data_IF_298219370549
#
_entry.id   IF_298219370549
#
_cell.length_a   1.000
_cell.length_b   1.000
_cell.length_c   1.000
_cell.angle_alpha   90.00
_cell.angle_beta   90.00
_cell.angle_gamma   90.00
#
_symmetry.space_group_name_H-M   'P 1'
#
loop_
_entity.id
_entity.type
_entity.pdbx_description
1 polymer ?
#
# COMPACT_ATOMS: atom_id res chain seq x y z
N UNK A 1 4.85 22.09 -16.64
CA UNK A 1 5.22 22.35 -15.87
C UNK A 1 6.39 21.40 -15.81
N UNK A 2 7.76 22.51 -15.31
CA UNK A 2 9.42 21.70 -15.37
C UNK A 2 9.63 21.08 -13.97
N UNK A 3 10.12 20.31 -14.03
CA UNK A 3 11.09 19.38 -13.11
C UNK A 3 11.59 20.65 -11.90
N UNK A 4 11.54 21.90 -12.27
CA UNK A 4 12.09 22.96 -11.16
C UNK A 4 11.68 22.46 -10.08
N UNK A 5 10.44 23.24 -9.71
CA UNK A 5 10.12 22.97 -8.91
C UNK A 5 9.82 22.50 -7.45
N UNK A 6 10.57 22.05 -7.25
CA UNK A 6 11.84 21.48 -5.76
C UNK A 6 12.90 21.62 -5.25
N UNK A 7 13.49 22.41 -6.22
CA UNK A 7 14.79 22.28 -6.34
C UNK A 7 14.93 23.84 -5.21
N UNK A 8 16.27 22.86 -4.14
CA UNK A 8 16.20 23.66 -2.55
C UNK A 8 15.44 23.46 -1.68
N UNK A 9 14.51 22.63 -1.89
CA UNK A 9 13.41 21.94 -1.08
C UNK A 9 13.61 21.20 0.40
N UNK A 10 14.09 21.22 1.51
CA UNK A 10 14.52 20.06 1.99
C UNK A 10 13.11 19.40 3.21
N UNK A 11 13.37 17.89 2.61
CA UNK A 11 12.42 17.63 3.43
C UNK A 11 12.42 16.66 3.98
N UNK A 12 11.81 16.80 5.26
CA UNK A 12 12.28 15.43 6.45
C UNK A 12 10.57 14.28 6.10
N UNK A 13 10.94 13.17 5.67
CA UNK A 13 10.07 12.32 5.50
C UNK A 13 10.22 11.17 6.69
N UNK A 14 9.38 11.13 7.05
CA UNK A 14 8.97 10.31 8.71
C UNK A 14 8.18 9.15 7.93
N UNK A 15 8.84 7.98 8.10
CA UNK A 15 8.07 6.58 7.57
C UNK A 15 8.61 5.53 8.29
N UNK A 16 8.17 3.99 8.26
CA UNK A 16 8.89 3.11 8.00
C UNK A 16 9.59 2.98 6.26
N UNK A 17 10.68 2.10 6.76
CA UNK A 17 11.95 2.23 5.42
C UNK A 17 11.85 0.31 5.36
N UNK A 18 12.01 -0.36 4.23
CA UNK A 18 12.70 -1.82 4.22
C UNK A 18 14.56 -1.88 5.08
N UNK A 19 14.32 -3.18 5.40
CA UNK A 19 13.85 -4.30 6.09
C UNK A 19 12.86 -4.38 7.69
N UNK A 20 11.33 -4.37 7.14
CA UNK A 20 10.85 -5.56 6.43
C UNK A 20 10.51 -4.65 5.23
N UNK A 21 10.32 -5.30 4.23
CA UNK A 21 9.49 -4.81 2.85
C UNK A 21 8.21 -5.32 3.16
N UNK A 22 7.03 -3.89 2.51
CA UNK A 22 5.89 -4.00 2.87
C UNK A 22 5.38 -2.88 1.88
N UNK A 23 3.93 -2.60 2.00
CA UNK A 23 3.43 -1.80 1.48
C UNK A 23 3.70 0.08 1.75
N UNK A 24 3.47 -0.23 2.96
CA UNK A 24 4.07 1.67 3.10
C UNK A 24 5.51 2.04 2.93
N UNK A 25 5.88 0.48 3.63
CA UNK A 25 7.86 0.83 3.83
C UNK A 25 8.36 1.32 2.01
N UNK A 26 7.87 0.15 1.02
CA UNK A 26 7.73 0.48 -0.38
C UNK A 26 7.89 1.88 -0.75
N UNK A 27 6.44 2.45 -0.26
CA UNK A 27 6.30 3.59 -1.07
C UNK A 27 6.64 4.61 -0.36
N UNK A 28 7.36 4.65 0.82
CA UNK A 28 8.16 5.77 1.62
C UNK A 28 9.49 5.78 0.96
N UNK A 29 9.76 4.53 0.52
CA UNK A 29 11.64 4.44 0.04
C UNK A 29 11.25 4.99 -1.34
N UNK A 30 10.33 4.68 -2.52
CA UNK A 30 10.01 5.40 -3.67
C UNK A 30 9.60 7.08 -3.78
N UNK A 31 9.06 7.61 -2.94
CA UNK A 31 8.49 8.70 -2.61
C UNK A 31 10.13 9.11 -2.34
N UNK A 32 10.79 9.23 -1.54
CA UNK A 32 12.04 9.55 -1.40
C UNK A 32 12.71 9.50 -2.40
N UNK A 33 13.36 8.32 -3.29
CA UNK A 33 13.73 8.25 -4.52
C UNK A 33 13.30 9.53 -5.15
N UNK A 34 12.04 9.51 -5.81
CA UNK A 34 11.27 10.47 -7.02
C UNK A 34 11.42 12.11 -5.93
N UNK A 35 11.37 12.40 -4.83
CA UNK A 35 11.74 13.73 -4.54
C UNK A 35 13.02 13.89 -4.52
N UNK A 36 13.62 13.18 -4.88
CA UNK A 36 15.11 13.34 -4.59
C UNK A 36 15.47 13.68 -6.27
N UNK A 37 14.82 12.85 -6.64
CA UNK A 37 15.24 13.04 -8.44
C UNK A 37 14.15 14.33 -9.12
N UNK A 38 13.24 14.60 -8.67
CA UNK A 38 12.73 16.42 -8.93
C UNK A 38 13.64 17.33 -8.03
N UNK A 39 14.56 17.15 -7.34
CA UNK A 39 15.55 18.14 -7.30
C UNK A 39 15.18 18.53 -5.47
N UNK A 40 14.41 17.54 -4.97
CA UNK A 40 14.62 18.75 -3.30
C UNK A 40 15.51 17.20 -2.42
N UNK A 41 16.20 18.09 -1.52
CA UNK A 41 16.67 17.17 -0.34
C UNK A 41 16.02 16.23 0.73
N UNK A 42 15.61 15.47 0.47
CA UNK A 42 15.07 14.34 1.60
C UNK A 42 16.11 13.55 2.40
N UNK A 43 15.71 13.62 3.55
CA UNK A 43 16.26 13.15 5.07
C UNK A 43 15.13 12.30 5.43
N UNK A 44 15.32 11.19 5.72
CA UNK A 44 14.82 9.62 5.89
C UNK A 44 14.56 10.17 7.69
N UNK A 45 13.79 9.74 8.24
CA UNK A 45 13.52 9.63 9.64
C UNK A 45 12.48 8.08 9.93
N UNK A 46 13.34 7.39 10.25
CA UNK A 46 12.75 5.72 10.42
C UNK A 46 12.19 5.40 11.10
N UNK A 47 10.94 5.28 11.25
CA UNK A 47 10.36 4.88 12.35
C UNK A 47 10.17 3.17 13.29
N UNK A 48 11.04 2.05 11.95
CA UNK A 48 11.06 1.05 11.95
C UNK A 48 12.63 0.68 12.28
N UNK A 49 13.17 1.56 12.91
CA UNK A 49 14.65 1.30 12.58
C UNK A 49 14.94 0.43 13.58
N UNK A 50 16.03 -0.75 13.42
CA UNK A 50 16.60 -1.80 13.88
C UNK A 50 16.69 -1.56 15.68
N UNK A 51 16.39 -2.45 16.27
CA UNK A 51 16.94 -1.83 17.84
C UNK A 51 18.61 -2.24 18.37
N UNK A 52 19.17 -0.93 18.89
CA UNK A 52 20.66 -1.19 19.29
C UNK A 52 20.69 -1.04 20.81
N UNK A 53 21.41 -2.18 21.30
CA UNK A 53 21.70 -3.33 20.68
C UNK A 53 20.74 -4.02 20.71
N UNK A 54 20.88 -5.24 19.95
CA UNK A 54 19.86 -6.50 19.21
C UNK A 54 19.42 -6.64 20.28
N UNK A 55 19.64 -7.17 21.26
CA UNK A 55 19.11 -7.89 22.58
C UNK A 55 17.40 -7.18 23.58
N UNK A 56 17.58 -5.64 23.42
CA UNK A 56 16.87 -4.95 23.94
C UNK A 56 15.55 -5.41 22.76
N UNK A 57 15.19 -6.03 21.46
CA UNK A 57 14.28 -6.32 21.08
C UNK A 57 13.29 -7.26 21.68
N UNK A 58 13.80 -8.69 22.78
CA UNK A 58 13.48 -9.43 23.21
C UNK A 58 12.41 -8.57 24.50
N UNK A 59 13.12 -7.67 25.05
CA UNK A 59 12.72 -7.22 26.51
C UNK A 59 11.01 -6.35 25.97
N UNK A 60 9.66 -6.52 26.28
CA UNK A 60 8.57 -6.19 26.29
C UNK A 60 8.72 -4.80 27.06
N UNK A 61 8.22 -3.87 26.38
CA UNK A 61 8.24 -2.19 27.25
C UNK A 61 9.04 -1.53 27.37
N UNK A 62 10.82 -2.29 27.62
CA UNK A 62 12.07 -1.87 27.23
C UNK A 62 12.61 -1.42 25.69
N UNK A 63 12.07 -2.12 24.84
CA UNK A 63 12.22 -1.88 23.14
C UNK A 63 11.54 -0.32 22.91
N UNK A 64 10.20 -0.36 23.67
CA UNK A 64 9.62 0.76 22.90
C UNK A 64 10.29 2.39 23.73
N UNK A 65 10.80 2.66 24.48
CA UNK A 65 11.74 3.68 24.94
C UNK A 65 13.13 3.90 24.34
N UNK A 66 13.81 2.46 23.98
CA UNK A 66 14.87 2.57 23.44
C UNK A 66 14.75 2.91 21.71
N UNK A 67 13.45 2.40 21.10
CA UNK A 67 13.01 3.34 20.25
C UNK A 67 12.62 4.45 19.86
N UNK A 68 11.79 4.92 21.04
CA UNK A 68 11.27 6.31 20.79
C UNK A 68 12.15 7.52 21.30
N UNK A 69 12.93 7.22 21.95
CA UNK A 69 14.47 8.38 22.66
C UNK A 69 14.79 8.56 21.28
N UNK A 70 15.80 7.45 20.78
CA UNK A 70 16.34 7.96 19.24
C UNK A 70 15.59 8.57 18.21
N UNK A 71 14.76 7.92 18.02
CA UNK A 71 13.52 8.57 17.32
C UNK A 71 13.56 10.15 17.49
N UNK A 72 12.94 10.53 18.64
CA UNK A 72 12.06 11.58 19.08
C UNK A 72 13.48 12.68 18.81
N UNK A 73 14.66 12.47 19.41
CA UNK A 73 16.24 13.22 19.46
C UNK A 73 16.26 12.81 17.91
N UNK A 74 16.29 12.54 16.79
CA UNK A 74 16.43 12.58 15.24
C UNK A 74 15.28 13.40 14.70
N UNK A 75 14.26 13.40 15.43
CA UNK A 75 13.18 13.87 14.74
C UNK A 75 13.07 15.67 14.74
N UNK A 76 13.88 16.09 16.38
CA UNK A 76 14.10 16.92 16.46
C UNK A 76 16.01 18.09 15.97
N UNK A 77 16.48 17.08 15.64
CA UNK A 77 17.70 17.49 14.62
C UNK A 77 17.51 17.55 13.54
N UNK A 78 16.77 16.86 12.94
CA UNK A 78 16.26 16.87 11.22
C UNK A 78 15.19 17.75 11.06
N UNK A 79 14.25 18.09 12.14
CA UNK A 79 13.35 19.31 12.26
C UNK A 79 14.07 20.75 11.76
N UNK A 80 15.40 20.64 12.82
CA UNK A 80 16.24 22.11 12.32
C UNK A 80 16.34 22.88 10.89
N UNK A 81 17.01 21.02 9.84
CA UNK A 81 17.26 21.47 9.25
C UNK A 81 16.20 21.15 7.62
N UNK A 82 14.87 21.26 7.63
CA UNK A 82 14.40 20.64 6.66
C UNK A 82 12.99 21.92 7.02
N UNK A 83 12.50 22.13 5.53
CA UNK A 83 11.21 22.89 5.51
C UNK A 83 10.17 22.50 5.42
N UNK A 84 9.58 21.35 4.74
CA UNK A 84 8.39 20.40 5.74
C UNK A 84 8.64 19.16 5.94
N UNK A 85 8.17 18.41 6.70
CA UNK A 85 7.80 17.17 7.31
C UNK A 85 6.55 16.34 6.45
N UNK A 86 6.99 15.51 5.76
CA UNK A 86 5.96 14.60 5.34
C UNK A 86 6.34 13.48 6.24
N UNK A 87 4.94 13.43 6.70
CA UNK A 87 4.46 12.27 7.67
C UNK A 87 3.75 10.61 7.09
N UNK A 88 4.50 9.46 6.90
CA UNK A 88 3.70 8.52 6.56
C UNK A 88 2.93 8.18 7.40
N UNK A 89 1.92 8.13 7.71
CA UNK A 89 0.99 7.57 8.76
C UNK A 89 0.25 6.58 8.64
N UNK A 90 -0.15 5.70 9.95
CA UNK A 90 -1.11 4.48 10.23
C UNK A 90 -1.87 4.65 11.05
N UNK A 91 -2.67 3.42 11.50
CA UNK A 91 -3.61 3.54 13.02
C UNK A 91 -2.96 3.07 13.82
N UNK A 92 -3.58 3.21 15.02
CA UNK A 92 -3.48 2.74 16.50
C UNK A 92 -2.07 3.29 16.81
N UNK A 93 -1.35 2.39 17.49
CA UNK A 93 -0.15 2.65 18.22
C UNK A 93 1.20 3.19 17.58
N UNK A 94 0.98 2.78 16.01
CA UNK A 94 2.03 3.55 15.07
C UNK A 94 1.60 5.10 15.36
N UNK A 95 0.45 5.57 14.74
CA UNK A 95 -0.15 7.06 15.26
C UNK A 95 0.16 7.94 16.70
N UNK A 96 0.12 7.07 18.13
CA UNK A 96 0.47 7.70 18.82
C UNK A 96 1.73 8.01 19.22
N UNK A 97 2.73 6.98 18.84
CA UNK A 97 4.28 6.64 19.32
C UNK A 97 5.20 7.47 18.14
N UNK A 98 4.60 7.03 16.97
CA UNK A 98 5.38 8.16 15.99
C UNK A 98 4.73 9.23 14.94
N UNK A 99 4.21 8.68 14.60
CA UNK A 99 2.95 9.97 13.63
C UNK A 99 2.97 11.38 14.56
N UNK A 100 2.47 10.82 15.45
CA UNK A 100 1.72 12.46 16.60
C UNK A 100 2.88 12.82 17.13
N UNK A 101 4.17 12.22 17.73
CA UNK A 101 5.47 12.76 18.16
C UNK A 101 5.67 14.04 17.10
N UNK A 102 5.81 13.14 15.74
CA UNK A 102 6.52 14.03 14.61
C UNK A 102 5.78 15.38 14.44
N UNK A 103 4.38 15.34 14.06
CA UNK A 103 3.56 16.54 14.29
C UNK A 103 4.08 17.77 15.62
N UNK A 104 4.13 17.43 16.20
CA UNK A 104 4.15 17.93 17.66
C UNK A 104 5.51 18.61 17.79
N UNK A 105 6.81 18.07 17.13
CA UNK A 105 8.28 18.64 17.04
C UNK A 105 8.44 19.41 16.09
N UNK A 106 7.41 19.19 15.23
CA UNK A 106 7.69 19.83 13.64
C UNK A 106 7.30 20.97 14.29
N UNK A 107 5.75 20.78 14.55
CA UNK A 107 4.97 22.42 15.22
C UNK A 107 5.73 23.07 16.44
N UNK A 108 6.59 22.53 17.01
CA UNK A 108 7.79 23.57 17.94
C UNK A 108 8.73 23.49 17.18
N UNK A 109 9.34 23.27 16.42
CA UNK A 109 10.27 23.61 15.29
C UNK A 109 9.71 24.33 14.15
N UNK A 110 8.47 24.73 14.03
CA UNK A 110 7.64 25.80 13.37
C UNK A 110 8.03 25.26 11.80
N UNK A 111 8.01 24.05 11.83
CA UNK A 111 8.52 23.03 10.01
C UNK A 111 6.97 22.96 9.70
N UNK A 112 6.48 23.29 8.47
CA UNK A 112 5.52 23.10 7.98
C UNK A 112 5.56 21.10 8.08
N UNK A 113 4.00 21.07 8.19
CA UNK A 113 3.54 19.54 8.52
C UNK A 113 2.98 19.01 7.22
N UNK A 114 3.09 18.12 6.41
CA UNK A 114 2.32 17.06 5.56
C UNK A 114 2.16 16.10 6.27
N UNK A 115 0.96 15.44 6.97
CA UNK A 115 0.19 13.95 6.45
C UNK A 115 -0.19 13.71 5.67
N UNK A 116 0.44 12.52 5.69
CA UNK A 116 0.20 11.32 4.79
C UNK A 116 -0.45 9.78 5.38
N UNK A 117 -1.65 9.79 5.88
CA UNK A 117 -2.33 8.57 6.35
C UNK A 117 -2.45 7.80 5.37
N UNK A 118 -2.20 6.57 5.52
CA UNK A 118 -1.79 5.18 4.62
C UNK A 118 -2.79 4.18 5.38
N UNK A 119 -3.49 4.19 7.00
CA UNK A 119 -3.63 2.95 7.47
C UNK A 119 -5.12 2.25 6.68
N UNK A 120 -5.39 1.03 6.70
CA UNK A 120 -6.62 0.44 6.14
C UNK A 120 -7.78 0.38 6.92
N UNK A 121 -7.33 0.30 8.53
CA UNK A 121 -8.83 0.53 9.44
C UNK A 121 -8.42 1.93 10.46
N UNK A 122 -8.46 2.90 9.23
CA UNK A 122 -8.80 4.21 9.71
C UNK A 122 -10.24 4.48 10.65
N UNK A 123 -11.37 3.89 9.97
CA UNK A 123 -12.91 4.37 10.81
C UNK A 123 -12.69 3.80 12.32
N UNK A 124 -12.26 1.84 12.25
CA UNK A 124 -12.36 1.93 13.66
C UNK A 124 -11.52 2.68 14.76
N UNK A 125 -10.43 3.24 13.70
CA UNK A 125 -9.11 3.64 14.68
C UNK A 125 -9.94 4.91 15.12
N UNK A 126 -10.05 5.97 14.53
CA UNK A 126 -10.96 7.21 14.75
C UNK A 126 -12.43 7.02 15.30
N UNK A 127 -12.78 6.10 15.42
CA UNK A 127 -14.41 6.07 16.38
C UNK A 127 -13.35 5.61 18.09
N UNK A 128 -12.30 5.20 17.76
CA UNK A 128 -11.57 4.93 19.23
C UNK A 128 -10.71 6.58 19.91
N UNK A 129 -9.97 6.63 18.84
CA UNK A 129 -9.19 8.06 18.52
C UNK A 129 -9.36 9.15 18.32
N UNK A 130 -10.35 9.43 17.60
CA UNK A 130 -11.16 10.71 16.52
C UNK A 130 -10.76 11.51 17.04
N UNK A 131 -10.86 12.24 18.53
CA UNK A 131 -10.49 13.21 19.38
C UNK A 131 -9.73 14.01 19.97
N UNK A 132 -8.56 12.61 20.06
CA UNK A 132 -6.78 12.49 19.93
C UNK A 132 -6.42 13.29 18.84
N UNK A 133 -6.59 12.47 17.65
CA UNK A 133 -6.08 12.36 16.45
C UNK A 133 -6.58 13.70 15.86
N UNK A 134 -7.49 14.39 15.54
CA UNK A 134 -8.47 15.71 15.06
C UNK A 134 -7.33 16.74 15.81
N UNK A 135 -7.50 16.83 17.60
CA UNK A 135 -6.83 17.42 18.02
C UNK A 135 -5.36 17.76 17.53
N UNK A 136 -4.38 16.71 17.00
CA UNK A 136 -3.31 16.54 16.82
C UNK A 136 -3.10 17.05 14.76
N UNK A 137 -3.92 17.16 13.97
CA UNK A 137 -4.41 16.98 13.30
C UNK A 137 -5.10 18.58 12.80
N UNK A 138 -5.11 19.30 13.72
CA UNK A 138 -5.11 20.66 13.81
C UNK A 138 -4.22 21.92 13.26
N UNK A 139 -2.78 20.84 13.91
CA UNK A 139 -1.47 21.63 14.11
C UNK A 139 -0.80 20.80 12.38
N UNK A 140 -1.41 20.60 11.59
CA UNK A 140 -0.60 20.22 10.28
C UNK A 140 -1.14 21.52 8.80
N UNK A 141 -0.05 20.94 8.36
CA UNK A 141 -0.54 22.23 7.32
C UNK A 141 -1.63 21.92 6.06
N UNK A 142 -1.65 20.77 5.88
CA UNK A 142 -2.11 19.09 5.36
C UNK A 142 -2.53 18.06 5.82
N UNK A 143 -3.46 17.55 5.34
CA UNK A 143 -3.63 15.91 5.63
C UNK A 143 -4.06 15.26 4.13
N UNK A 144 -3.14 14.70 3.90
CA UNK A 144 -3.43 13.33 2.53
C UNK A 144 -4.12 12.02 2.94
N UNK A 145 -4.70 11.96 1.99
CA UNK A 145 -5.11 10.22 1.70
C UNK A 145 -4.81 9.53 0.34
N UNK A 146 -4.57 8.41 0.27
CA UNK A 146 -4.35 7.78 -1.14
C UNK A 146 -5.76 7.62 -2.11
N UNK A 147 -6.89 7.65 -1.23
CA UNK A 147 -8.00 6.83 -1.77
C UNK A 147 -9.50 8.00 -1.17
N UNK A 148 -10.64 8.24 -2.20
CA UNK A 148 -12.02 8.77 -1.59
C UNK A 148 -12.70 8.03 -0.10
N UNK A 149 -12.28 6.84 -0.53
CA UNK A 149 -12.67 6.32 0.88
C UNK A 149 -11.95 6.81 2.08
N UNK A 150 -11.18 6.82 2.20
CA UNK A 150 -9.93 7.49 3.60
C UNK A 150 -10.72 9.18 3.28
N UNK A 151 -10.79 9.99 2.35
CA UNK A 151 -11.02 11.00 2.10
C UNK A 151 -12.50 11.09 2.92
N UNK A 152 -13.63 9.83 2.66
CA UNK A 152 -14.82 10.05 3.34
C UNK A 152 -14.72 9.66 4.47
N UNK A 153 -14.35 9.04 4.99
CA UNK A 153 -13.83 8.30 6.49
C UNK A 153 -12.99 9.57 7.51
N UNK A 154 -12.36 10.26 6.78
CA UNK A 154 -12.17 11.30 7.62
C UNK A 154 -13.11 12.61 7.74
N UNK A 155 -13.35 13.20 6.46
CA UNK A 155 -14.40 14.05 6.49
C UNK A 155 -15.29 13.61 7.69
N UNK A 156 -16.51 12.76 8.20
CA UNK A 156 -16.98 12.20 9.00
C UNK A 156 -16.44 12.86 10.25
N UNK A 157 -15.65 12.57 10.39
CA UNK A 157 -14.82 12.96 11.76
C UNK A 157 -14.28 14.46 12.07
N UNK A 158 -14.86 15.25 10.79
CA UNK A 158 -14.93 16.91 10.99
C UNK A 158 -13.26 17.53 10.40
N UNK A 159 -12.35 16.50 9.41
CA UNK A 159 -11.09 16.45 8.85
C UNK A 159 -11.53 16.72 7.51
N UNK A 160 -10.38 17.26 6.98
CA UNK A 160 -10.47 17.82 5.18
C UNK A 160 -9.54 17.23 4.66
N UNK A 161 -9.39 15.90 4.42
CA UNK A 161 -8.07 15.11 3.26
C UNK A 161 -8.30 15.67 1.81
N UNK A 162 -7.16 15.45 1.68
CA UNK A 162 -7.03 15.78 -0.02
C UNK A 162 -6.02 14.44 -0.50
N UNK A 163 -7.04 13.68 -2.00
CA UNK A 163 -6.26 13.27 -2.26
C UNK A 163 -5.28 13.21 -3.01
N UNK A 164 -4.23 12.35 -2.65
CA UNK A 164 -2.96 11.89 -2.73
C UNK A 164 -2.33 10.72 -3.27
N UNK A 165 -3.00 10.21 -4.55
CA UNK A 165 -2.57 8.33 -4.36
C UNK A 165 -1.60 7.99 -4.34
N UNK A 166 -1.16 6.65 -4.00
CA UNK A 166 0.05 5.66 -4.58
C UNK A 166 0.13 6.16 -5.78
N UNK A 167 1.81 5.99 -5.78
CA UNK A 167 2.46 5.71 -7.07
C UNK A 167 2.75 4.62 -7.51
N UNK A 168 2.92 4.22 -9.01
CA UNK A 168 3.00 3.10 -9.28
C UNK A 168 4.49 3.65 -10.39
N UNK A 169 5.41 2.66 -10.10
CA UNK A 169 6.36 2.85 -11.58
C UNK A 169 6.06 1.71 -12.77
N UNK A 170 5.74 2.17 -13.65
CA UNK A 170 5.08 1.40 -15.05
C UNK A 170 6.28 0.32 -15.72
N UNK A 171 7.53 1.18 -15.49
CA UNK A 171 8.86 1.00 -15.97
C UNK A 171 9.16 -0.56 -15.35
N UNK A 172 8.88 -0.74 -13.73
CA UNK A 172 9.17 -1.89 -12.98
C UNK A 172 8.20 -3.41 -13.28
N UNK A 173 7.15 -2.54 -13.50
CA UNK A 173 6.12 -3.98 -13.56
C UNK A 173 5.88 -3.56 -15.29
N UNK A 174 6.69 -3.77 -15.88
CA UNK A 174 6.34 -3.86 -17.38
C UNK A 174 5.30 -4.75 -18.33
N UNK A 175 4.00 -4.48 -18.91
CA UNK A 175 3.27 -5.61 -19.80
C UNK A 175 3.57 -6.47 -19.94
N UNK A 176 3.20 -7.86 -19.37
CA UNK A 176 3.60 -9.20 -19.78
C UNK A 176 3.11 -9.28 -21.71
N UNK A 177 3.60 -10.83 -22.02
CA UNK A 177 3.00 -10.98 -23.37
C UNK A 177 1.81 -10.93 -23.23
N UNK A 178 0.84 -10.64 -24.36
CA UNK A 178 -0.93 -11.00 -24.50
C UNK A 178 -0.95 -12.36 -24.28
N UNK A 179 0.13 -13.06 -24.80
CA UNK A 179 -0.81 -14.59 -25.73
C UNK A 179 -0.21 -15.90 -24.30
N UNK A 180 -1.24 -16.35 -23.47
CA UNK A 180 -1.24 -17.00 -22.95
C UNK A 180 -0.88 -18.60 -23.29
N UNK A 181 0.02 -18.78 -22.89
CA UNK A 181 1.06 -20.07 -23.28
C UNK A 181 0.78 -21.35 -21.73
N UNK A 182 -0.07 -22.05 -22.14
CA UNK A 182 0.21 -23.01 -20.82
C UNK A 182 -0.94 -23.17 -19.54
N UNK A 183 -1.08 -23.74 -19.15
CA UNK A 183 -1.96 -23.84 -17.48
C UNK A 183 -2.09 -22.72 -17.17
N UNK A 184 -3.49 -22.10 -16.63
CA UNK A 184 -3.43 -20.65 -15.77
C UNK A 184 -2.63 -20.55 -14.43
N UNK A 185 -1.79 -19.58 -14.34
CA UNK A 185 -1.24 -18.76 -13.27
C UNK A 185 -1.80 -18.34 -12.30
N UNK A 186 -2.30 -18.19 -11.19
CA UNK A 186 -2.54 -17.33 -10.49
C UNK A 186 -1.86 -16.90 -9.28
N UNK A 187 -2.22 -15.37 -8.89
CA UNK A 187 -1.31 -15.36 -7.98
C UNK A 187 -1.34 -14.61 -6.76
N UNK A 188 -1.45 -14.46 -6.09
CA UNK A 188 -1.80 -13.72 -4.62
C UNK A 188 -0.78 -12.83 -3.94
N UNK A 189 -0.97 -11.70 -3.72
CA UNK A 189 0.25 -10.90 -3.47
C UNK A 189 -0.31 -10.81 -2.38
N UNK A 190 0.20 -10.76 -0.95
CA UNK A 190 -0.50 -9.93 0.17
C UNK A 190 0.18 -10.91 1.12
N UNK A 191 0.33 -10.13 2.42
CA UNK A 191 0.97 -10.52 3.45
C UNK A 191 0.12 -11.66 4.10
N UNK A 192 0.83 -12.60 5.01
CA UNK A 192 -0.65 -14.01 5.70
C UNK A 192 -0.71 -13.45 6.86
N UNK A 193 -1.67 -12.49 6.97
CA UNK A 193 -2.20 -12.17 8.02
C UNK A 193 -3.90 -12.06 7.99
N UNK A 194 -4.57 -12.20 8.80
CA UNK A 194 -6.01 -12.49 9.32
C UNK A 194 -6.95 -11.36 7.85
N UNK A 195 -6.38 -10.33 8.22
CA UNK A 195 -7.28 -8.94 7.38
C UNK A 195 -7.01 -9.41 5.86
N UNK A 196 -6.23 -9.65 5.57
CA UNK A 196 -6.43 -10.02 4.03
C UNK A 196 -6.42 -11.49 3.43
N UNK A 197 -6.76 -12.46 3.99
CA UNK A 197 -8.06 -14.08 3.68
C UNK A 197 -7.39 -14.47 2.87
N UNK A 198 -5.95 -14.81 2.96
CA UNK A 198 -5.52 -15.92 1.78
C UNK A 198 -6.52 -17.50 1.71
N UNK A 199 -7.13 -17.48 3.03
CA UNK A 199 -7.84 -18.80 2.92
C UNK A 199 -8.92 -18.98 1.87
N UNK A 200 -9.75 -17.69 1.61
CA UNK A 200 -10.89 -17.70 0.17
C UNK A 200 -10.12 -17.96 -0.78
N UNK A 201 -8.60 -16.80 -1.33
CA UNK A 201 -7.92 -17.43 -2.18
C UNK A 201 -7.60 -18.70 -2.71
N UNK A 202 -7.22 -19.43 -1.76
CA UNK A 202 -7.06 -20.63 -1.51
C UNK A 202 -8.56 -21.78 -2.05
N UNK A 203 -9.31 -21.18 -1.56
CA UNK A 203 -10.99 -22.19 -1.70
C UNK A 203 -11.27 -21.57 -2.90
N UNK A 204 -10.83 -20.60 -3.44
CA UNK A 204 -11.75 -20.09 -4.83
C UNK A 204 -10.29 -20.70 -5.95
N UNK A 205 -9.22 -20.81 -5.81
CA UNK A 205 -8.31 -21.26 -6.45
C UNK A 205 -8.84 -22.91 -6.94
N UNK A 206 -9.62 -24.03 -5.84
CA UNK A 206 -9.87 -25.42 -5.76
C UNK A 206 -11.01 -25.80 -6.79
N UNK A 207 -11.58 -24.43 -6.78
CA UNK A 207 -12.92 -24.18 -8.10
C UNK A 207 -12.22 -24.08 -9.41
N UNK A 208 -11.16 -23.24 -9.57
CA UNK A 208 -10.62 -23.35 -10.79
C UNK A 208 -9.70 -24.51 -11.25
N UNK A 209 -8.86 -25.49 -10.44
CA UNK A 209 -8.26 -26.89 -10.57
C UNK A 209 -9.56 -27.93 -11.04
N UNK A 210 -10.95 -27.77 -10.57
CA UNK A 210 -12.09 -28.60 -11.33
C UNK A 210 -12.57 -27.80 -13.24
N UNK A 211 -11.65 -27.37 -13.62
CA UNK A 211 -11.81 -26.68 -14.94
C UNK A 211 -10.55 -26.76 -15.85
N UNK A 212 -9.34 -26.37 -15.02
CA UNK A 212 -8.01 -26.42 -15.14
C UNK A 212 -7.14 -27.02 -14.59
N UNK A 213 -6.90 -28.47 -14.38
CA UNK A 213 -6.12 -29.32 -13.61
C UNK A 213 -4.99 -28.97 -13.08
N UNK A 214 -4.85 -28.63 -14.01
CA UNK A 214 -2.50 -28.00 -14.21
C UNK A 214 -2.42 -26.46 -13.74
N UNK A 215 -3.68 -25.66 -13.76
CA UNK A 215 -3.31 -24.63 -12.92
C UNK A 215 -2.57 -24.44 -12.08
N UNK A 216 -1.92 -23.37 -11.74
CA UNK A 216 -1.20 -23.48 -10.50
C UNK A 216 -1.25 -21.49 -9.59
N UNK A 217 -1.31 -22.06 -8.61
CA UNK A 217 -1.13 -20.73 -7.73
C UNK A 217 -0.07 -20.14 -6.43
N UNK A 218 0.48 -19.34 -6.83
CA UNK A 218 1.48 -18.34 -6.58
C UNK A 218 1.22 -17.34 -5.39
N UNK A 219 1.04 -17.77 -3.76
CA UNK A 219 1.29 -16.72 -2.83
C UNK A 219 2.24 -16.16 -2.19
N UNK A 220 2.75 -15.20 -2.54
CA UNK A 220 3.82 -14.46 -2.12
C UNK A 220 3.44 -13.19 -1.09
N UNK A 221 4.35 -13.15 -0.08
CA UNK A 221 3.96 -12.88 1.28
C UNK A 221 4.34 -13.57 2.14
N UNK A 222 4.38 -13.01 3.40
CA UNK A 222 4.68 -13.71 4.76
C UNK A 222 3.77 -13.15 5.84
N UNK A 223 3.89 -14.27 7.00
CA UNK A 223 3.14 -13.65 8.18
C UNK A 223 2.46 -14.51 8.93
N UNK A 224 1.96 -14.58 9.72
CA UNK A 224 1.71 -15.75 11.19
C UNK A 224 0.54 -16.88 10.61
N UNK A 225 -0.23 -16.27 9.66
CA UNK A 225 -1.13 -17.45 8.76
C UNK A 225 -0.76 -18.09 8.06
N UNK A 226 1.09 -18.14 7.77
CA UNK A 226 1.40 -19.08 6.86
C UNK A 226 1.61 -20.63 7.22
N UNK A 227 1.55 -21.18 8.33
CA UNK A 227 1.32 -22.57 8.74
C UNK A 227 -0.50 -23.03 8.60
N UNK A 228 -1.08 -22.34 8.89
CA UNK A 228 -2.42 -22.73 8.69
C UNK A 228 -3.27 -22.58 7.42
N UNK A 229 -2.88 -21.91 6.58
CA UNK A 229 -3.13 -21.58 4.70
C UNK A 229 -2.06 -22.95 4.31
N UNK A 230 -0.71 -23.26 4.64
CA UNK A 230 -0.42 -24.69 4.13
C UNK A 230 -0.65 -26.13 4.56
N UNK A 231 -1.35 -25.66 5.82
CA UNK A 231 -2.13 -26.97 6.30
C UNK A 231 -3.36 -27.19 5.55
N UNK A 232 -4.46 -25.95 5.33
CA UNK A 232 -5.69 -25.82 4.24
C UNK A 232 -5.38 -26.70 2.99
N UNK A 233 -3.64 -26.24 2.60
CA UNK A 233 -3.39 -26.39 1.20
C UNK A 233 -3.51 -27.73 1.19
N UNK A 234 -2.68 -28.72 2.15
CA UNK A 234 -2.50 -30.20 2.31
C UNK A 234 -4.16 -30.71 2.73
N UNK A 235 -4.55 -30.11 2.99
CA UNK A 235 -6.04 -31.17 3.19
C UNK A 235 -7.01 -31.10 2.67
N UNK A 236 -6.61 -30.02 1.49
CA UNK A 236 -7.66 -30.25 0.86
C UNK A 236 -6.44 -30.58 -1.06
N UNK A 237 -5.32 -31.45 -0.77
CA UNK A 237 -4.98 -32.13 -1.78
C UNK A 237 -4.40 -31.24 -2.77
N UNK A 238 -3.68 -29.94 -2.59
CA UNK A 238 -3.55 -29.28 -3.83
C UNK A 238 -1.83 -28.52 -3.46
N UNK A 239 -0.92 -29.58 -2.89
CA UNK A 239 0.44 -29.39 -2.46
C UNK A 239 1.29 -29.18 -3.43
N UNK A 240 1.03 -29.68 -4.70
CA UNK A 240 1.80 -29.79 -6.00
C UNK A 240 1.43 -28.29 -6.80
N UNK A 241 -0.17 -27.79 -6.32
CA UNK A 241 -0.45 -26.86 -7.52
C UNK A 241 -0.83 -25.45 -6.37
N UNK A 242 -0.20 -25.47 -5.62
CA UNK A 242 -0.10 -23.92 -4.54
C UNK A 242 1.62 -24.15 -3.82
N UNK A 243 2.00 -23.07 -4.89
CA UNK A 243 3.26 -22.18 -3.92
C UNK A 243 3.16 -21.04 -3.32
N UNK A 244 3.70 -21.47 -1.75
CA UNK A 244 4.30 -19.98 -0.93
C UNK A 244 5.41 -19.49 -1.68
N UNK A 245 5.88 -18.45 -2.09
CA UNK A 245 7.00 -18.13 -2.41
C UNK A 245 7.86 -17.07 -1.18
N UNK A 246 6.97 -17.11 -0.29
CA UNK A 246 7.53 -16.30 0.84
C UNK A 246 7.23 -14.50 0.28
N UNK A 247 8.22 -13.69 1.13
CA UNK A 247 8.47 -12.19 0.77
C UNK A 247 9.17 -11.71 -0.57
N UNK A 248 8.85 -11.94 -1.01
CA UNK A 248 9.80 -11.41 -2.63
C UNK A 248 9.95 -10.03 -2.69
N UNK A 249 11.63 -9.47 -3.12
CA UNK A 249 12.02 -8.13 -3.37
C UNK A 249 11.11 -8.01 -4.91
N UNK A 250 11.55 -6.44 -5.31
CA UNK A 250 10.92 -6.03 -6.40
C UNK A 250 10.43 -6.37 -8.15
N UNK A 251 11.92 -6.90 -8.19
CA UNK A 251 12.31 -7.26 -9.56
C UNK A 251 11.57 -8.57 -9.71
N UNK A 252 11.76 -9.80 -8.31
CA UNK A 252 11.33 -11.15 -8.48
C UNK A 252 9.52 -11.04 -8.29
N UNK A 253 9.15 -9.57 -7.85
CA UNK A 253 7.28 -9.41 -7.69
C UNK A 253 6.84 -9.32 -8.95
N UNK A 254 8.09 -8.13 -10.07
CA UNK A 254 7.89 -8.14 -11.66
C UNK A 254 7.48 -9.24 -12.12
N UNK A 255 8.75 -10.00 -11.85
CA UNK A 255 8.74 -11.38 -12.66
C UNK A 255 7.33 -12.80 -12.19
N UNK A 256 7.23 -12.04 -11.09
CA UNK A 256 5.65 -13.14 -10.60
C UNK A 256 4.42 -12.56 -11.49
N UNK A 257 4.56 -11.23 -11.37
CA UNK A 257 2.96 -10.40 -11.98
C UNK A 257 3.05 -10.86 -13.65
N UNK A 258 4.37 -11.00 -14.34
CA UNK A 258 4.65 -10.89 -15.53
C UNK A 258 4.04 -12.69 -16.04
N UNK A 259 4.31 -13.43 -15.13
CA UNK A 259 4.45 -15.20 -14.85
C UNK A 259 2.74 -15.44 -15.57
N UNK A 260 1.88 -14.13 -14.47
CA UNK A 260 0.50 -14.49 -14.08
C UNK A 260 -0.41 -14.06 -14.35
N UNK A 261 -1.35 -15.10 -15.34
CA UNK A 261 -3.22 -14.58 -15.67
C UNK A 261 -3.94 -14.08 -15.23
N UNK A 262 -3.98 -14.31 -14.07
CA UNK A 262 -4.87 -13.50 -12.69
C UNK A 262 -4.16 -12.89 -11.61
N UNK A 263 -4.51 -12.15 -11.31
CA UNK A 263 -4.53 -11.62 -9.74
C UNK A 263 -5.54 -11.45 -8.79
N UNK A 264 -5.13 -12.53 -7.64
CA UNK A 264 -6.07 -12.63 -6.40
C UNK A 264 -6.01 -11.62 -5.43
N UNK A 265 -7.24 -10.35 -5.00
CA UNK A 265 -6.93 -9.91 -3.82
C UNK A 265 -7.93 -9.86 -3.31
N UNK A 266 -8.12 -11.17 -1.95
CA UNK A 266 -9.41 -11.70 -1.67
C UNK A 266 -9.12 -10.53 0.12
N UNK A 267 -8.94 -9.43 0.12
CA UNK A 267 -8.83 -8.39 1.55
C UNK A 267 -10.28 -8.48 2.08
N UNK A 268 -10.13 -8.67 3.49
CA UNK A 268 -11.33 -7.77 4.43
C UNK A 268 -11.13 -6.80 4.27
N UNK A 269 -10.24 -5.79 4.55
CA UNK A 269 -10.52 -4.28 4.34
C UNK A 269 -8.62 -4.23 3.43
N UNK A 270 -9.46 -3.32 2.89
CA UNK A 270 -8.15 -2.53 2.09
C UNK A 270 -8.07 -0.49 2.05
N UNK A 271 -7.25 0.07 1.50
CA UNK A 271 -7.49 1.22 1.01
C UNK A 271 -7.09 1.00 -0.40
N UNK A 272 -6.02 1.41 -0.88
CA UNK A 272 -5.63 1.76 -1.99
C UNK A 272 -4.25 0.52 -2.37
N UNK A 273 -4.74 -1.00 -2.38
CA UNK A 273 -3.59 -1.88 -2.48
C UNK A 273 -2.66 -1.66 -3.90
N UNK A 274 -1.13 -1.60 -3.15
CA UNK A 274 -0.64 -1.85 -4.49
C UNK A 274 -0.16 -2.88 -5.32
N UNK A 275 -1.22 -4.07 -4.90
CA UNK A 275 -1.04 -5.24 -5.91
C UNK A 275 -2.17 -4.90 -6.89
N UNK A 276 -2.93 -4.26 -6.64
CA UNK A 276 -3.95 -4.08 -7.63
C UNK A 276 -3.12 -3.08 -8.68
N UNK A 277 -2.62 -1.98 -8.89
CA UNK A 277 -1.73 -0.94 -9.67
C UNK A 277 -0.41 -1.92 -10.14
N UNK A 278 0.14 -2.95 -9.36
CA UNK A 278 1.02 -3.57 -10.07
C UNK A 278 0.72 -4.75 -11.20
N UNK A 279 -0.39 -5.37 -10.57
CA UNK A 279 -0.87 -6.50 -11.58
C UNK A 279 -1.50 -5.42 -12.67
N UNK A 280 -2.16 -4.88 -12.67
CA UNK A 280 -2.59 -3.59 -13.62
C UNK A 280 -1.58 -3.42 -14.49
N UNK A 281 -0.68 -2.77 -14.12
CA UNK A 281 0.97 -2.24 -14.61
C UNK A 281 1.48 -3.69 -15.38
N UNK A 282 1.47 -4.59 -15.10
CA UNK A 282 2.07 -5.51 -15.81
C UNK A 282 1.19 -6.10 -16.94
N UNK A 283 -0.14 -5.65 -17.16
CA UNK A 283 -1.39 -6.35 -17.66
C UNK A 283 -1.75 -7.47 -17.30
N UNK A 284 -2.16 -7.45 -16.26
CA UNK A 284 -2.95 -8.86 -15.32
C UNK A 284 -4.11 -8.48 -14.78
N UNK A 285 -4.84 -8.80 -15.44
CA UNK A 285 -6.40 -8.73 -14.87
C UNK A 285 -6.90 -9.06 -13.25
N UNK A 286 -7.27 -8.56 -12.67
CA UNK A 286 -7.80 -8.98 -11.26
C UNK A 286 -8.79 -9.32 -10.66
N UNK A 287 -8.96 -10.21 -10.13
CA UNK A 287 -10.56 -10.15 -9.37
C UNK A 287 -10.23 -9.84 -7.54
N UNK A 288 -11.26 -9.31 -6.95
CA UNK A 288 -10.63 -8.59 -5.95
C UNK A 288 -11.94 -8.79 -5.06
N UNK A 289 -11.82 -8.66 -4.08
CA UNK A 289 -13.07 -8.21 -3.02
C UNK A 289 -13.80 -6.45 -2.59
N UNK A 290 -14.75 -6.95 -2.87
CA UNK A 290 -15.52 -5.33 -2.80
C UNK A 290 -15.46 -4.76 -1.25
N UNK A 291 -13.98 -4.25 -0.96
CA UNK A 291 -13.95 -3.59 0.90
C UNK A 291 -13.15 -2.19 0.50
N UNK A 292 -13.87 -1.54 1.53
CA UNK A 292 -12.63 -0.43 2.16
C UNK A 292 -12.89 0.72 0.93
N UNK A 293 -11.61 0.59 0.41
CA UNK A 293 -11.04 1.97 -0.84
C UNK A 293 -11.24 1.09 -2.09
N UNK A 294 -10.96 -0.19 -2.08
CA UNK A 294 -11.36 -0.75 -3.49
C UNK A 294 -12.43 -0.23 -4.34
N UNK A 295 -13.44 -0.38 -4.51
CA UNK A 295 -14.45 0.62 -4.95
C UNK A 295 -14.00 2.05 -5.44
N UNK A 296 -13.25 2.58 -4.60
CA UNK A 296 -13.03 4.01 -4.92
C UNK A 296 -11.82 3.73 -6.10
N UNK A 297 -11.35 2.88 -6.65
CA UNK A 297 -10.28 2.35 -7.52
C UNK A 297 -10.43 1.78 -8.71
N UNK A 298 -11.30 0.63 -8.18
CA UNK A 298 -11.79 -0.51 -9.08
C UNK A 298 -12.92 -0.15 -9.64
N UNK A 299 -13.68 -0.18 -11.16
CA UNK A 299 -14.93 -0.13 -11.63
C UNK A 299 -15.40 -1.62 -12.07
N UNK A 300 -16.19 -2.64 -10.89
CA UNK A 300 -16.68 -3.58 -11.47
C UNK A 300 -17.09 -3.30 -12.92
N UNK A 301 -16.97 -4.87 -13.37
CA UNK A 301 -17.03 -5.38 -14.75
C UNK A 301 -16.32 -4.52 -15.83
N UNK A 302 -15.31 -3.69 -15.83
CA UNK A 302 -14.03 -2.92 -16.71
C UNK A 302 -12.76 -2.90 -16.42
N UNK A 303 -12.55 -2.79 -15.22
CA UNK A 303 -10.82 -2.80 -14.80
C UNK A 303 -10.41 -3.81 -14.28
N UNK A 304 -11.59 -4.24 -13.42
CA UNK A 304 -11.67 -5.38 -12.81
C UNK A 304 -12.91 -6.16 -12.68
N UNK A 305 -12.57 -7.11 -11.36
CA UNK A 305 -14.02 -8.09 -10.95
C UNK A 305 -13.97 -7.54 -9.58
N UNK A 306 -15.11 -6.92 -8.80
CA UNK A 306 -15.85 -7.57 -7.89
C UNK A 306 -16.65 -8.21 -7.13
N UNK A 307 -15.97 -8.88 -5.91
CA UNK A 307 -17.03 -10.44 -5.38
C UNK A 307 -16.99 -9.61 -4.13
N UNK A 308 -17.79 -10.31 -3.41
CA UNK A 308 -17.99 -10.22 -1.69
C UNK A 308 -17.10 -10.50 -1.02
N UNK A 309 -16.72 -10.49 0.31
CA UNK A 309 -16.00 -10.32 0.75
C UNK A 309 -15.55 -11.97 1.77
N UNK A 310 -15.01 -12.79 1.74
CA UNK A 310 -15.08 -14.08 2.16
C UNK A 310 -16.25 -15.22 1.88
N UNK A 311 -16.41 -14.83 0.29
CA UNK A 311 -16.94 -15.84 -0.65
C UNK A 311 -16.45 -16.17 -1.71
N UNK A 312 -15.31 -17.65 -1.60
CA UNK A 312 -14.63 -18.14 -2.20
C UNK A 312 -15.21 -18.68 -3.46
N UNK A 313 -16.70 -18.73 -3.36
CA UNK A 313 -17.36 -19.31 -4.68
C UNK A 313 -17.33 -17.99 -5.83
N UNK A 314 -18.06 -17.76 -5.48
CA UNK A 314 -17.98 -15.70 -6.57
C UNK A 314 -16.76 -15.46 -6.80
N UNK A 315 -15.65 -15.37 -5.83
CA UNK A 315 -14.03 -15.42 -6.52
C UNK A 315 -13.59 -16.50 -7.19
N UNK A 316 -14.05 -17.74 -7.05
CA UNK A 316 -13.84 -18.84 -7.81
C UNK A 316 -14.57 -18.69 -9.72
N UNK A 317 -16.25 -18.29 -9.05
CA UNK A 317 -16.52 -17.77 -10.60
C UNK A 317 -16.39 -16.94 -11.34
N UNK A 318 -15.81 -15.58 -10.73
CA UNK A 318 -15.19 -14.88 -11.46
C UNK A 318 -13.44 -14.97 -12.21
N UNK A 319 -13.03 -16.40 -11.48
CA UNK A 319 -11.38 -16.15 -12.47
C UNK A 319 -11.95 -17.15 -13.30
N UNK A 320 -12.94 -18.26 -13.56
CA UNK A 320 -13.36 -19.01 -14.57
C UNK A 320 -14.07 -18.05 -15.48
N UNK A 321 -14.59 -17.22 -15.33
CA UNK A 321 -15.14 -16.57 -16.49
C UNK A 321 -14.14 -15.52 -17.24
N UNK A 322 -13.08 -15.19 -16.70
CA UNK A 322 -11.89 -13.92 -17.01
C UNK A 322 -11.05 -15.38 -17.86
N UNK A 323 -10.66 -16.67 -16.94
CA UNK A 323 -10.03 -17.57 -17.66
C UNK A 323 -10.38 -17.76 -19.20
N UNK A 324 -12.25 -18.22 -19.06
CA UNK A 324 -12.88 -19.09 -20.23
C UNK A 324 -13.05 -17.89 -21.94
N UNK A 325 -13.32 -16.72 -21.48
CA UNK A 325 -12.84 -15.86 -22.38
C UNK A 325 -12.06 -14.83 -22.65
N UNK A 326 -11.49 -15.49 -23.66
CA UNK A 326 -10.09 -14.09 -23.86
C UNK A 326 -10.34 -13.13 -24.15
N UNK A 327 -11.84 -12.47 -24.44
CA UNK A 327 -12.43 -11.20 -25.41
C UNK A 327 -12.44 -10.51 -23.77
N UNK A 328 -13.00 -10.98 -22.63
CA UNK A 328 -13.30 -10.63 -21.64
C UNK A 328 -12.02 -10.14 -20.86
N UNK A 329 -11.00 -11.41 -21.12
CA UNK A 329 -9.75 -11.23 -20.07
C UNK A 329 -9.13 -10.02 -20.76
N UNK A 330 -8.93 -9.83 -22.14
CA UNK A 330 -8.21 -8.84 -22.80
C UNK A 330 -8.65 -7.57 -22.54
N UNK A 331 -9.88 -7.07 -22.98
CA UNK A 331 -10.92 -6.30 -21.98
C UNK A 331 -9.87 -5.32 -21.08
N UNK A 332 -10.18 -6.41 -19.66
CA UNK A 332 -9.59 -6.04 -18.45
C UNK A 332 -8.12 -5.51 -18.64
N UNK A 333 -7.40 -6.01 -18.91
CA UNK A 333 -5.98 -6.01 -19.60
C UNK A 333 -6.20 -4.70 -19.87
N UNK A 334 -6.48 -3.98 -20.83
CA UNK A 334 -6.17 -2.68 -21.68
C UNK A 334 -6.52 -2.43 -20.83
N UNK A 335 -8.16 -2.33 -20.35
CA UNK A 335 -8.66 -1.11 -18.85
C UNK A 335 -7.95 -0.81 -17.56
N UNK A 336 -7.47 -1.84 -17.28
CA UNK A 336 -6.34 -2.10 -16.41
C UNK A 336 -5.35 -0.82 -16.45
N UNK A 337 -3.85 -1.27 -17.72
CA UNK A 337 -3.18 -0.77 -18.08
C UNK A 337 -3.32 0.82 -18.11
N UNK A 338 -4.47 1.45 -19.06
CA UNK A 338 -4.76 2.80 -18.86
C UNK A 338 -5.34 2.87 -17.58
N UNK A 339 -5.61 2.58 -16.70
CA UNK A 339 -6.17 3.05 -15.54
C UNK A 339 -4.52 2.95 -14.67
N UNK A 340 -3.58 2.30 -14.42
CA UNK A 340 -2.65 2.74 -13.71
C UNK A 340 -2.07 3.61 -14.69
N UNK A 341 -2.17 4.01 -15.69
CA UNK A 341 -1.18 5.58 -16.35
C UNK A 341 -1.33 6.34 -15.47
N UNK A 342 -2.62 6.52 -14.70
CA UNK A 342 -3.35 8.08 -13.75
C UNK A 342 -2.38 7.55 -12.35
N UNK A 343 -1.61 6.27 -11.93
CA UNK A 343 -0.90 6.41 -10.90
C UNK A 343 0.64 6.58 -11.07
N UNK A 344 1.02 7.02 -12.11
CA UNK A 344 1.97 7.59 -12.43
C UNK A 344 3.11 8.55 -11.51
N UNK A 345 4.05 8.84 -11.91
CA UNK A 345 4.37 9.94 -10.82
C UNK A 345 4.34 10.93 -11.32
N UNK A 346 4.33 11.27 -12.67
CA UNK A 346 3.72 12.23 -13.80
C UNK A 346 2.31 12.61 -13.44
N UNK A 347 1.45 11.91 -12.95
CA UNK A 347 0.24 12.36 -12.87
C UNK A 347 0.22 12.83 -11.38
N UNK A 348 1.03 12.17 -10.47
CA UNK A 348 1.13 12.50 -9.08
C UNK A 348 1.59 13.77 -8.23
N UNK A 349 2.62 14.18 -8.98
CA UNK A 349 3.80 14.78 -8.49
C UNK A 349 3.01 16.08 -8.81
N UNK A 350 2.29 16.89 -9.50
CA UNK A 350 1.79 18.05 -9.51
C UNK A 350 0.54 18.40 -8.13
N UNK A 351 -0.07 17.42 -7.63
CA UNK A 351 -0.65 17.59 -7.13
C UNK A 351 -0.11 17.39 -5.72
N UNK A 352 1.03 16.49 -5.19
CA UNK A 352 1.85 16.80 -3.92
C UNK A 352 2.53 17.47 -4.20
N UNK A 353 3.04 18.48 -5.41
CA UNK A 353 3.91 19.49 -4.93
C UNK A 353 3.05 21.15 -4.88
N UNK A 354 1.63 21.07 -5.20
CA UNK A 354 0.68 21.60 -4.86
C UNK A 354 0.80 21.92 -3.37
N UNK A 355 0.34 20.58 -3.03
CA UNK A 355 0.31 20.45 -1.03
C UNK A 355 1.26 21.36 -0.60
N UNK A 356 2.50 20.77 -0.92
CA UNK A 356 4.03 21.25 -0.26
C UNK A 356 3.47 22.63 -0.48
N UNK A 357 3.66 23.23 -1.19
CA UNK A 357 3.51 24.58 -1.82
C UNK A 357 2.63 25.30 -1.25
N UNK A 358 1.54 24.72 -0.80
CA UNK A 358 0.77 25.44 0.03
C UNK A 358 0.83 25.50 1.17
N UNK A 359 1.32 24.42 1.98
CA UNK A 359 1.73 23.79 3.58
C UNK A 359 2.37 24.91 4.01
N UNK A 360 3.98 25.32 3.19
CA UNK A 360 4.48 26.22 2.89
C UNK A 360 4.46 27.68 3.21
N UNK A 361 3.28 27.85 2.56
CA UNK A 361 2.73 28.82 2.34
C UNK A 361 2.88 30.04 4.00
N UNK A 362 2.94 31.13 4.16
CA UNK A 362 2.69 32.24 5.46
C UNK A 362 1.11 32.13 5.26
N UNK A 363 0.46 31.56 6.81
CA UNK A 363 -0.99 31.77 6.71
C UNK A 363 -1.23 33.37 6.61
N UNK A 364 -2.36 32.81 5.49
CA UNK A 364 -3.27 34.01 5.16
C UNK A 364 -3.75 34.97 6.54
N UNK A 365 -3.42 35.86 6.45
CA UNK A 365 -3.96 36.67 7.80
C UNK A 365 -5.21 37.02 7.66
#
# INVERSE_FOLDING_TARGET
MTASGLRGLRIGLVGPLPPPSGGMANQTRQLAELLNAAGATVTTVQVNAPYRPQWIAKVPGLRSVFRLIPYVATLWLVAGRTDVFHIMANSGWSWHLFAAPAVWIARIRRVAVVVNYRGGEAERFLLRSGNIVRFTMRRTCALIVPSGFLQEVFSRFGMRPEIVPNIIDLSRFPPRDPVRTGPPHLVVARNLEPLYDNATAIRAFQMVLTHYPQARLTIAGSGPEERVLRRLVADQGMGDMVRFAGRLERDAMAALYRSADLVLNPSLADNMPNSILEAWSSGVPVVSTNVGGIPHLVRDGVNASLVPPSDPVAMGQSCLALLSDASVWEARVQAGLLEAKRYTWACVQPVLFDVYRRAMAPPLH
#
